data_IF_564517227410
#
_entry.id   IF_564517227410
#
_cell.length_a   1.000
_cell.length_b   1.000
_cell.length_c   1.000
_cell.angle_alpha   90.00
_cell.angle_beta   90.00
_cell.angle_gamma   90.00
#
_symmetry.space_group_name_H-M   'P 1'
#
loop_
_entity.id
_entity.type
_entity.pdbx_description
1 polymer ?
#
# COMPACT_ATOMS: atom_id res chain seq x y z
N UNK A 1 4.77 -22.67 13.81
CA UNK A 1 4.24 -21.11 14.07
C UNK A 1 3.25 -20.89 13.01
N UNK A 2 2.35 -19.93 13.42
CA UNK A 2 1.43 -19.51 13.03
C UNK A 2 1.60 -18.27 12.75
N UNK A 3 1.96 -17.77 10.76
CA UNK A 3 2.29 -16.78 10.54
C UNK A 3 1.35 -16.02 10.12
N UNK A 4 1.00 -14.70 10.23
CA UNK A 4 -0.36 -14.04 9.90
C UNK A 4 -0.30 -13.30 8.71
N UNK A 5 -1.61 -14.18 8.02
CA UNK A 5 -1.48 -13.74 6.30
C UNK A 5 -2.37 -12.23 5.80
N UNK A 6 -2.39 -11.37 5.47
CA UNK A 6 -2.61 -9.89 5.18
C UNK A 6 -3.26 -9.96 4.16
N UNK A 7 -3.84 -10.65 3.80
CA UNK A 7 -4.38 -10.99 2.16
C UNK A 7 -5.45 -12.47 2.61
N UNK A 8 -6.54 -12.30 1.92
CA UNK A 8 -7.45 -13.32 1.60
C UNK A 8 -7.49 -14.46 0.79
N UNK A 9 -6.33 -13.71 -0.11
CA UNK A 9 -6.20 -14.57 -1.55
C UNK A 9 -4.40 -15.35 -1.37
N UNK A 10 -4.05 -16.74 -1.22
CA UNK A 10 -2.96 -16.85 -1.29
C UNK A 10 -2.55 -17.63 -2.24
N UNK A 11 -1.28 -18.16 -2.72
CA UNK A 11 -0.27 -18.83 -3.69
C UNK A 11 0.64 -19.45 -3.63
N UNK A 12 1.01 -20.48 -3.68
CA UNK A 12 2.62 -21.18 -3.63
C UNK A 12 3.15 -20.22 -4.51
N UNK A 13 4.85 -20.06 -4.02
CA UNK A 13 5.74 -19.43 -5.04
C UNK A 13 5.89 -20.17 -6.28
N UNK A 14 5.97 -21.92 -6.04
CA UNK A 14 5.77 -22.73 -7.19
C UNK A 14 4.37 -22.04 -8.27
N UNK A 15 3.10 -22.38 -8.17
CA UNK A 15 1.82 -21.35 -8.65
C UNK A 15 2.58 -19.71 -9.38
N UNK A 16 3.00 -19.16 -8.32
CA UNK A 16 3.55 -17.75 -8.91
C UNK A 16 4.71 -17.95 -10.04
N UNK A 17 5.15 -18.53 -9.82
CA UNK A 17 6.54 -18.84 -10.97
C UNK A 17 6.06 -19.40 -12.46
N UNK A 18 4.87 -20.23 -12.03
CA UNK A 18 4.21 -20.75 -13.37
C UNK A 18 4.23 -19.68 -14.07
N UNK A 19 3.15 -18.92 -13.27
CA UNK A 19 2.05 -17.89 -13.82
C UNK A 19 1.51 -16.41 -13.01
N UNK A 20 2.84 -15.41 -13.43
CA UNK A 20 2.97 -14.73 -12.17
C UNK A 20 1.15 -13.87 -12.60
N UNK A 21 0.91 -13.99 -13.67
CA UNK A 21 -0.33 -12.68 -14.16
C UNK A 21 -1.34 -13.19 -14.00
N UNK A 22 -1.44 -14.34 -13.69
CA UNK A 22 -2.88 -15.24 -13.33
C UNK A 22 -2.88 -15.24 -11.38
N UNK A 23 -1.53 -14.91 -11.19
CA UNK A 23 -1.92 -15.17 -9.47
C UNK A 23 -2.06 -13.55 -9.02
N UNK A 24 -1.57 -12.92 -10.28
CA UNK A 24 -1.64 -11.32 -9.36
C UNK A 24 -3.22 -11.13 -9.72
N UNK A 25 -3.82 -11.48 -10.71
CA UNK A 25 -5.41 -11.46 -10.83
C UNK A 25 -5.99 -12.25 -10.40
N UNK A 26 -5.62 -13.41 -9.52
CA UNK A 26 -6.43 -13.67 -8.62
C UNK A 26 -6.79 -13.12 -7.16
N UNK A 27 -6.32 -11.90 -6.81
CA UNK A 27 -7.06 -10.94 -6.02
C UNK A 27 -7.76 -10.31 -6.09
N UNK A 28 -8.11 -10.05 -7.37
CA UNK A 28 -9.50 -9.24 -7.51
C UNK A 28 -9.03 -7.46 -7.42
N UNK A 29 -8.02 -7.59 -7.58
CA UNK A 29 -7.35 -6.22 -7.09
C UNK A 29 -7.05 -6.24 -5.59
N UNK A 30 -7.21 -6.78 -5.03
CA UNK A 30 -6.38 -6.92 -3.94
C UNK A 30 -5.24 -7.80 -3.67
N UNK A 31 -4.45 -7.38 -2.77
CA UNK A 31 -3.25 -8.15 -2.83
C UNK A 31 -3.51 -9.79 -2.29
N UNK A 32 -2.04 -10.39 -3.04
CA UNK A 32 -2.15 -11.78 -2.93
C UNK A 32 -0.82 -12.20 -2.23
N UNK A 33 -0.95 -12.96 -0.94
CA UNK A 33 0.25 -13.69 -0.15
C UNK A 33 0.74 -14.73 -1.25
N UNK A 34 2.32 -14.54 -1.36
CA UNK A 34 3.10 -15.81 -2.14
C UNK A 34 3.35 -16.38 -1.01
N UNK A 35 3.64 -17.83 -0.96
CA UNK A 35 4.06 -18.51 -0.14
C UNK A 35 5.26 -19.37 -0.26
N UNK A 36 6.07 -19.56 0.36
CA UNK A 36 7.29 -21.18 0.56
C UNK A 36 7.00 -21.87 1.59
N UNK A 37 7.09 -22.79 1.37
CA UNK A 37 6.96 -23.75 2.72
C UNK A 37 6.01 -23.37 3.12
N UNK A 38 4.31 -22.82 3.05
CA UNK A 38 3.58 -22.12 3.57
C UNK A 38 3.71 -21.34 4.84
N UNK A 39 4.40 -20.67 4.80
CA UNK A 39 5.20 -19.20 5.04
C UNK A 39 4.72 -18.28 4.32
N UNK A 40 4.11 -16.82 4.33
CA UNK A 40 4.04 -15.85 3.53
C UNK A 40 5.48 -15.47 3.31
N UNK A 41 6.07 -15.14 2.03
CA UNK A 41 7.40 -14.81 1.34
C UNK A 41 7.55 -13.43 0.81
N UNK A 42 6.38 -12.57 0.67
CA UNK A 42 6.07 -11.76 0.19
C UNK A 42 4.54 -11.55 -0.48
N UNK A 43 3.85 -10.01 -0.60
CA UNK A 43 2.31 -10.04 -1.28
C UNK A 43 2.89 -9.68 -2.40
N UNK A 44 1.75 -10.27 -3.52
CA UNK A 44 1.98 -9.53 -4.65
C UNK A 44 0.60 -8.42 -4.66
N UNK A 45 0.80 -7.06 -4.58
CA UNK A 45 -0.01 -6.22 -4.10
C UNK A 45 -0.46 -5.61 -5.77
N UNK A 46 -1.36 -5.05 -6.51
CA UNK A 46 -1.69 -4.94 -7.68
C UNK A 46 -1.02 -3.22 -7.67
N UNK A 47 -1.13 -2.87 -9.30
CA UNK A 47 0.02 -1.74 -9.20
C UNK A 47 -0.89 -0.40 -8.47
N UNK A 48 -2.23 -0.37 -9.17
CA UNK A 48 -3.48 0.28 -8.88
C UNK A 48 -3.63 -0.05 -6.88
N UNK A 49 -3.69 -0.48 -6.70
CA UNK A 49 -3.55 -0.54 -5.30
C UNK A 49 -2.32 -0.33 -4.47
N UNK A 50 -1.40 -0.89 -5.09
CA UNK A 50 0.09 -0.05 -4.19
C UNK A 50 -0.21 1.41 -4.49
N UNK A 51 -0.40 2.47 -5.97
CA UNK A 51 -0.91 3.83 -6.05
C UNK A 51 -1.54 3.79 -5.02
N UNK A 52 -2.93 3.25 -4.21
CA UNK A 52 -3.38 4.21 -3.68
C UNK A 52 -3.18 3.74 -1.89
N UNK A 53 -2.45 2.73 -2.11
CA UNK A 53 -1.93 2.60 -0.77
C UNK A 53 -0.65 3.82 -0.55
N UNK A 54 0.22 3.97 -1.48
CA UNK A 54 1.06 4.74 -1.42
C UNK A 54 0.76 6.72 -1.01
N UNK A 55 -0.21 7.21 -1.62
CA UNK A 55 -1.01 8.02 -1.91
C UNK A 55 -1.79 8.55 -0.26
N UNK A 56 -2.09 7.68 0.01
CA UNK A 56 -3.37 7.20 1.82
C UNK A 56 -1.56 7.93 2.44
N UNK A 57 -0.79 7.56 2.47
CA UNK A 57 0.43 7.66 2.97
C UNK A 57 1.12 9.08 3.31
N UNK A 58 1.48 9.37 1.61
CA UNK A 58 1.38 10.87 1.94
C UNK A 58 0.25 11.96 2.12
N UNK A 59 -1.25 11.53 2.13
CA UNK A 59 -1.90 12.27 2.84
C UNK A 59 -1.95 11.90 4.04
N UNK A 60 -1.72 11.04 4.97
CA UNK A 60 -1.11 11.16 6.33
C UNK A 60 -0.03 11.81 6.71
N UNK A 61 0.69 11.64 6.11
CA UNK A 61 2.03 13.09 6.43
C UNK A 61 1.79 14.11 6.33
N UNK A 62 1.01 14.43 5.13
CA UNK A 62 0.51 15.68 4.70
C UNK A 62 -0.46 16.48 6.20
N UNK A 63 -1.04 15.40 6.50
CA UNK A 63 -2.00 15.77 7.67
C UNK A 63 -1.29 15.86 9.28
N UNK A 64 -0.31 15.11 9.26
CA UNK A 64 0.71 15.45 10.35
C UNK A 64 1.28 16.93 10.30
N UNK A 65 1.80 17.29 9.12
CA UNK A 65 1.94 18.47 9.40
C UNK A 65 1.02 19.60 9.65
N UNK A 66 -0.12 19.24 9.08
CA UNK A 66 -0.95 20.37 8.75
C UNK A 66 -1.81 20.31 10.46
N UNK A 67 -1.87 19.60 10.89
CA UNK A 67 -1.97 19.31 12.54
C UNK A 67 -1.11 20.03 13.43
N UNK A 68 0.45 20.16 12.66
CA UNK A 68 1.04 20.45 13.54
C UNK A 68 1.38 22.20 13.66
N UNK A 69 0.93 22.60 12.37
CA UNK A 69 1.55 24.18 12.39
C UNK A 69 -0.40 24.43 12.59
N UNK A 70 -1.75 23.58 12.58
CA UNK A 70 -2.71 24.33 12.94
C UNK A 70 -2.81 25.32 14.51
N UNK A 71 -1.82 25.10 15.04
CA UNK A 71 -2.18 26.07 16.34
C UNK A 71 -0.75 27.82 16.23
N UNK A 72 0.41 27.54 14.65
CA UNK A 72 0.71 28.54 14.80
C UNK A 72 0.09 30.03 14.29
N UNK A 73 0.99 30.93 14.73
CA UNK A 73 0.33 32.35 14.08
C UNK A 73 0.19 32.30 12.85
N UNK A 74 -0.65 32.87 12.35
CA UNK A 74 -1.05 32.95 11.03
C UNK A 74 -0.81 34.68 9.95
N UNK A 75 -0.13 34.87 9.16
CA UNK A 75 0.85 35.57 8.72
C UNK A 75 -0.24 36.12 7.42
N UNK A 76 -0.49 37.28 7.64
CA UNK A 76 -1.07 37.65 6.48
C UNK A 76 -0.45 38.03 5.40
N UNK A 77 -0.33 37.43 3.87
CA UNK A 77 0.01 37.54 2.58
C UNK A 77 -0.70 37.92 1.66
N UNK A 78 -0.03 38.49 0.55
CA UNK A 78 -0.83 39.27 -0.68
C UNK A 78 -0.10 38.45 -1.72
N UNK A 79 -1.28 38.01 -2.96
CA UNK A 79 -0.57 37.62 -3.65
C UNK A 79 -0.09 38.06 -4.97
N UNK A 80 -0.70 39.34 -5.08
CA UNK A 80 -0.17 40.49 -6.16
C UNK A 80 1.29 41.21 -5.45
N UNK A 81 1.56 40.48 -4.77
CA UNK A 81 3.39 40.81 -4.40
C UNK A 81 4.27 40.26 -4.76
N UNK A 82 4.47 39.22 -5.47
CA UNK A 82 5.40 38.62 -6.40
C UNK A 82 6.28 39.31 -7.09
#
# INVERSE_FOLDING_TARGET
MTSRILADVAASITEFKANPMKVANSGYGAPVAVLNRNEPAFYCVPAEAYEMMMDKLEDLELLAIAKHRMGEESIPVSIDAL
#
